data_IF_099275110243
#
_entry.id   IF_099275110243
#
_cell.length_a   1.000
_cell.length_b   1.000
_cell.length_c   1.000
_cell.angle_alpha   90.00
_cell.angle_beta   90.00
_cell.angle_gamma   90.00
#
_symmetry.space_group_name_H-M   'P 1'
#
loop_
_entity.id
_entity.type
_entity.pdbx_description
1 polymer ?
#
# COMPACT_ATOMS: atom_id res chain seq x y z
N UNK A 1 -6.19 20.93 24.28
CA UNK A 1 -5.24 19.99 23.63
C UNK A 1 -4.78 20.01 22.07
N UNK A 2 -3.39 19.86 21.94
CA UNK A 2 -3.27 20.55 20.46
C UNK A 2 -3.82 20.01 19.56
N UNK A 3 -4.46 18.73 19.76
CA UNK A 3 -5.56 18.49 18.26
C UNK A 3 -7.39 18.78 18.41
N UNK A 4 -7.23 19.35 19.58
CA UNK A 4 -8.49 20.47 19.78
C UNK A 4 -8.46 21.80 18.99
N UNK A 5 -6.98 22.47 18.98
CA UNK A 5 -6.34 23.74 18.48
C UNK A 5 -6.65 23.12 16.81
N UNK A 6 -5.91 22.75 16.51
CA UNK A 6 -6.03 21.88 15.02
C UNK A 6 -6.03 20.48 14.81
N UNK A 7 -7.50 20.38 14.97
CA UNK A 7 -8.40 18.99 14.11
C UNK A 7 -7.54 18.99 12.84
N UNK A 8 -7.28 19.80 11.58
CA UNK A 8 -6.43 19.53 10.77
C UNK A 8 -5.21 19.03 10.58
N UNK A 9 -4.54 18.71 11.72
CA UNK A 9 -3.13 18.30 11.60
C UNK A 9 -3.46 16.77 11.82
N UNK A 10 -2.87 16.49 10.87
CA UNK A 10 -2.67 15.07 11.19
C UNK A 10 -1.50 14.52 12.12
N UNK A 11 -0.47 15.38 12.43
CA UNK A 11 0.29 14.46 13.12
C UNK A 11 0.48 14.98 14.70
N UNK A 12 -0.59 15.60 15.17
CA UNK A 12 -1.24 15.94 16.03
C UNK A 12 -2.05 15.03 16.59
N UNK A 13 -2.95 13.89 16.17
CA UNK A 13 -3.59 12.98 16.37
C UNK A 13 -2.74 11.62 16.61
N UNK A 14 -1.48 11.17 15.64
CA UNK A 14 -0.71 10.67 15.70
C UNK A 14 0.01 10.49 17.09
N UNK A 15 0.54 11.69 17.11
CA UNK A 15 1.11 12.07 18.31
C UNK A 15 0.47 11.34 19.82
N UNK A 16 -0.83 12.11 19.68
CA UNK A 16 -1.65 11.69 21.24
C UNK A 16 -1.96 10.37 20.81
N UNK A 17 -2.36 9.29 19.86
CA UNK A 17 -2.67 8.59 19.62
C UNK A 17 -1.12 7.32 20.26
N UNK A 18 -0.53 7.61 19.88
CA UNK A 18 1.03 7.03 20.64
C UNK A 18 1.04 7.06 21.56
N UNK A 19 0.75 7.79 22.67
CA UNK A 19 0.98 8.94 23.70
C UNK A 19 -0.19 7.71 24.83
N UNK A 20 -1.16 7.64 24.45
CA UNK A 20 -2.34 7.34 24.92
C UNK A 20 -1.41 5.45 24.80
N UNK A 21 -1.40 4.83 23.85
CA UNK A 21 -0.62 3.54 23.34
C UNK A 21 0.73 3.67 24.77
N UNK A 22 1.26 4.17 24.48
CA UNK A 22 2.50 4.05 25.58
C UNK A 22 2.06 4.01 26.84
N UNK A 23 0.82 4.75 27.43
CA UNK A 23 0.60 4.75 28.57
C UNK A 23 -0.47 3.42 28.64
N UNK A 24 -0.47 2.88 28.03
CA UNK A 24 -1.48 1.38 28.12
C UNK A 24 -2.56 1.66 27.89
N UNK A 25 -3.41 2.57 27.70
CA UNK A 25 -4.47 2.94 27.12
C UNK A 25 -4.89 2.46 25.33
N UNK A 26 -4.66 1.33 24.91
CA UNK A 26 -4.46 0.80 23.47
C UNK A 26 -6.12 1.36 23.66
N UNK A 27 -7.37 0.80 24.08
CA UNK A 27 -8.97 1.28 23.53
C UNK A 27 -8.83 2.92 23.20
N UNK A 28 -8.62 3.71 24.17
CA UNK A 28 -8.45 5.04 23.72
C UNK A 28 -7.56 5.47 22.50
N UNK A 29 -6.28 5.32 22.36
CA UNK A 29 -5.63 5.25 21.05
C UNK A 29 -6.35 4.79 19.73
N UNK A 30 -7.04 3.70 19.69
CA UNK A 30 -7.75 3.34 19.20
C UNK A 30 -8.62 3.72 18.61
N UNK A 31 -9.77 4.70 19.49
CA UNK A 31 -10.92 5.21 19.30
C UNK A 31 -10.32 7.08 18.71
N UNK A 32 -9.64 7.29 19.30
CA UNK A 32 -8.46 8.62 19.11
C UNK A 32 -8.02 8.78 17.66
N UNK A 33 -7.42 7.75 17.52
CA UNK A 33 -6.89 7.87 15.85
C UNK A 33 -8.09 7.40 14.46
N UNK A 34 -9.18 6.73 15.02
CA UNK A 34 -10.15 6.60 14.16
C UNK A 34 -11.06 7.81 13.74
N UNK A 35 -11.18 8.66 15.12
CA UNK A 35 -11.48 10.14 15.15
C UNK A 35 -10.88 10.98 14.00
N UNK A 36 -9.62 10.98 14.23
CA UNK A 36 -8.15 11.67 13.47
C UNK A 36 -8.43 11.07 12.33
N UNK A 37 -8.70 10.25 11.54
CA UNK A 37 -9.15 9.56 10.04
C UNK A 37 -10.49 10.04 9.68
N UNK A 38 -11.56 10.28 10.21
CA UNK A 38 -12.81 10.74 10.21
C UNK A 38 -12.45 12.28 9.93
N UNK A 39 -12.08 12.91 10.52
CA UNK A 39 -11.92 14.46 10.64
C UNK A 39 -10.70 14.74 9.30
N UNK A 40 -9.29 13.60 9.13
CA UNK A 40 -8.41 14.03 7.85
C UNK A 40 -8.49 12.67 6.86
N UNK A 41 -9.62 12.59 6.19
CA UNK A 41 -10.08 11.31 5.66
C UNK A 41 -8.87 11.48 4.03
N UNK A 42 -7.74 12.62 3.78
CA UNK A 42 -6.98 12.56 2.94
C UNK A 42 -5.65 12.03 3.44
N UNK A 43 -5.19 11.93 4.85
CA UNK A 43 -3.59 11.46 5.36
C UNK A 43 -3.87 10.64 4.80
N UNK A 44 -3.05 10.04 4.59
CA UNK A 44 -2.63 8.40 4.45
C UNK A 44 -1.65 7.74 5.73
N UNK A 45 -0.81 9.01 6.07
CA UNK A 45 -0.35 8.64 7.48
C UNK A 45 -1.02 7.88 8.86
N UNK A 46 -2.27 8.87 8.96
CA UNK A 46 -3.55 8.95 9.91
C UNK A 46 -4.19 6.97 9.60
N UNK A 47 -4.50 6.89 8.35
CA UNK A 47 -4.65 5.63 8.00
C UNK A 47 -3.87 4.65 7.97
N UNK A 48 -2.62 4.64 7.82
CA UNK A 48 -1.87 3.88 7.97
C UNK A 48 -1.80 3.29 9.93
N UNK A 49 -1.35 4.34 10.19
CA UNK A 49 -1.64 4.16 11.99
C UNK A 49 -2.71 3.82 12.85
N UNK A 50 -3.71 4.00 12.44
CA UNK A 50 -5.25 3.38 12.48
C UNK A 50 -4.86 2.05 12.27
N UNK A 51 -4.13 1.63 11.29
CA UNK A 51 -4.17 0.49 10.91
C UNK A 51 -3.32 -0.76 11.49
N UNK A 52 -2.30 0.32 12.03
CA UNK A 52 -1.04 -0.48 13.38
C UNK A 52 -1.94 -0.69 14.27
N UNK A 53 -2.30 0.21 15.17
CA UNK A 53 -3.18 0.36 16.32
C UNK A 53 -4.68 -0.61 16.21
N UNK A 54 -4.72 -1.47 15.57
CA UNK A 54 -6.19 -2.01 15.32
C UNK A 54 -5.77 -3.86 15.17
N UNK A 55 -6.09 -4.39 15.83
CA UNK A 55 -5.98 -5.65 15.63
C UNK A 55 -6.27 -6.26 13.75
N UNK A 56 -5.34 -7.30 13.86
CA UNK A 56 -5.51 -7.87 12.01
C UNK A 56 -7.13 -7.68 11.48
N UNK A 57 -7.82 -8.27 12.14
CA UNK A 57 -9.50 -8.37 11.51
C UNK A 57 -10.08 -7.40 11.31
N UNK A 58 -9.82 -6.16 12.18
CA UNK A 58 -10.48 -4.78 12.00
C UNK A 58 -9.82 -3.96 11.30
N UNK A 59 -8.24 -4.15 11.09
CA UNK A 59 -7.30 -2.98 10.63
C UNK A 59 -7.46 -3.51 8.85
N UNK A 60 -8.07 -4.66 8.94
CA UNK A 60 -8.18 -4.81 6.98
C UNK A 60 -9.86 -4.23 7.01
N UNK A 61 -10.89 -3.77 7.59
CA UNK A 61 -11.61 -2.87 7.26
C UNK A 61 -11.58 -1.44 7.33
N UNK A 62 -10.05 -1.07 8.20
CA UNK A 62 -9.67 0.48 8.29
C UNK A 62 -9.24 0.92 6.98
N UNK A 63 -8.05 -0.42 6.58
CA UNK A 63 -7.78 0.05 5.26
C UNK A 63 -8.33 0.06 4.43
N UNK A 64 -9.26 -0.66 3.96
CA UNK A 64 -10.64 -0.94 2.82
C UNK A 64 -11.06 0.81 3.41
N UNK A 65 -11.37 0.73 3.98
CA UNK A 65 -11.85 2.73 3.92
C UNK A 65 -10.78 3.48 3.99
N UNK A 66 -9.32 3.50 4.18
CA UNK A 66 -8.33 4.37 3.65
C UNK A 66 -8.63 4.18 1.87
N UNK A 67 -8.59 3.04 1.34
CA UNK A 67 -8.53 2.80 -0.16
C UNK A 67 -9.60 3.65 -0.67
N UNK A 68 -10.56 3.37 -0.25
CA UNK A 68 -12.00 4.82 -0.74
C UNK A 68 -11.39 5.82 -1.06
N UNK A 69 -10.91 6.37 0.31
CA UNK A 69 -10.43 8.13 0.38
C UNK A 69 -9.24 8.17 -0.28
N UNK A 70 -8.38 7.96 -0.38
CA UNK A 70 -7.26 7.49 -1.27
C UNK A 70 -6.75 6.37 -2.17
N UNK A 71 -7.10 6.29 -2.75
CA UNK A 71 -7.04 5.13 -4.08
C UNK A 71 -5.86 5.20 -4.60
N UNK A 72 -5.12 6.58 -4.57
CA UNK A 72 -3.74 6.78 -5.85
C UNK A 72 -2.31 6.66 -4.36
N UNK A 73 -2.85 6.64 -3.07
CA UNK A 73 -1.51 6.02 -2.08
C UNK A 73 -1.28 4.01 -2.32
N UNK A 74 -0.40 4.46 -2.52
CA UNK A 74 1.11 3.13 -2.73
C UNK A 74 1.41 2.80 -1.27
N UNK A 75 1.51 3.60 -0.39
CA UNK A 75 1.46 2.80 1.12
C UNK A 75 0.54 1.96 1.40
N UNK A 76 -0.94 2.46 1.26
CA UNK A 76 -2.10 1.66 1.71
C UNK A 76 -2.49 0.66 0.88
N UNK A 77 -2.08 0.56 -0.42
CA UNK A 77 -2.24 -0.46 -1.20
C UNK A 77 -1.15 -1.67 -0.63
N UNK A 78 0.08 -1.32 -0.17
CA UNK A 78 0.71 -2.11 0.37
C UNK A 78 0.51 -2.62 1.23
N UNK A 79 0.42 -1.82 2.42
CA UNK A 79 -0.57 -2.20 3.70
C UNK A 79 -1.29 -2.82 3.47
N UNK A 80 -2.63 -2.88 2.96
CA UNK A 80 -3.76 -3.60 2.31
C UNK A 80 -3.23 -5.37 1.87
N UNK A 81 -2.56 -5.27 1.61
CA UNK A 81 -1.58 -6.46 0.77
C UNK A 81 -1.10 -7.84 2.25
N UNK A 82 -0.34 -6.60 3.39
CA UNK A 82 0.59 -6.98 4.15
C UNK A 82 -0.39 -7.66 5.30
N UNK A 83 -1.91 -7.23 5.36
CA UNK A 83 -2.82 -7.93 6.22
C UNK A 83 -3.76 -8.91 5.77
N UNK A 84 -3.44 -9.30 4.16
CA UNK A 84 -4.14 -10.59 3.71
C UNK A 84 -2.78 -11.83 4.25
N UNK A 85 -3.20 -12.84 4.59
CA UNK A 85 -2.80 -13.96 5.12
C UNK A 85 -2.56 -14.64 3.83
N UNK A 86 -3.84 -15.35 2.50
CA UNK A 86 -2.98 -15.91 1.31
C UNK A 86 -2.95 -15.07 0.48
N UNK A 87 -2.12 -15.72 -0.32
CA UNK A 87 -0.91 -15.05 -1.68
C UNK A 87 -2.54 -14.76 -2.50
N UNK A 88 -3.21 -15.58 -2.73
CA UNK A 88 -4.64 -15.51 -3.71
C UNK A 88 -5.11 -14.47 -3.42
N UNK A 89 -5.30 -13.85 -1.93
CA UNK A 89 -5.77 -12.38 -1.36
C UNK A 89 -4.73 -11.47 -1.94
N UNK A 90 -3.61 -11.50 -1.33
CA UNK A 90 -2.21 -10.47 -2.12
C UNK A 90 -2.50 -10.08 -3.16
N UNK A 91 -3.11 -10.73 -4.23
CA UNK A 91 -2.78 -11.35 -5.82
C UNK A 91 -3.89 -10.32 -6.37
N UNK A 92 -4.79 -9.94 -5.56
CA UNK A 92 -6.26 -9.74 -5.84
C UNK A 92 -6.12 -8.18 -4.97
N UNK A 93 -5.42 -7.80 -4.25
CA UNK A 93 -5.46 -6.31 -3.88
C UNK A 93 -4.30 -5.63 -4.78
N UNK A 94 -3.27 -6.54 -5.12
CA UNK A 94 -1.69 -5.77 -5.96
C UNK A 94 -2.62 -5.44 -7.39
N UNK A 95 -3.78 -6.09 -7.94
CA UNK A 95 -4.29 -5.94 -9.69
C UNK A 95 -5.13 -4.67 -8.72
N UNK A 96 -6.09 -4.30 -8.25
CA UNK A 96 -6.93 -3.59 -7.69
C UNK A 96 -5.76 -2.42 -7.72
N UNK A 97 -4.88 -2.40 -7.17
CA UNK A 97 -3.85 -1.45 -6.83
C UNK A 97 -3.74 -0.69 -7.98
N UNK A 98 -3.01 -1.39 -8.74
CA UNK A 98 -2.39 -1.38 -10.30
C UNK A 98 -3.47 -0.97 -11.21
N UNK A 99 -4.80 -1.25 -11.15
CA UNK A 99 -5.63 -0.20 -11.83
C UNK A 99 -5.65 1.01 -11.23
N UNK A 100 -5.43 1.42 -10.30
CA UNK A 100 -5.86 2.58 -9.79
C UNK A 100 -4.41 3.37 -9.79
N UNK A 101 -3.40 3.02 -9.85
CA UNK A 101 -1.55 3.32 -10.21
C UNK A 101 -1.26 2.59 -10.79
N UNK A 102 -1.00 2.51 -11.79
CA UNK A 102 -0.16 1.88 -12.76
C UNK A 102 1.08 2.24 -13.32
N UNK A 103 1.09 3.38 -12.41
CA UNK A 103 2.55 4.20 -12.82
C UNK A 103 3.65 3.79 -12.03
N UNK A 104 3.42 3.41 -10.63
CA UNK A 104 3.99 2.85 -9.65
C UNK A 104 4.85 1.45 -9.95
N UNK A 105 6.32 1.61 -10.04
CA UNK A 105 6.98 0.92 -9.93
C UNK A 105 7.15 -0.41 -8.72
N UNK A 106 6.80 0.79 -7.67
CA UNK A 106 6.95 -0.41 -6.08
C UNK A 106 5.37 -1.47 -5.98
N UNK A 107 4.61 -0.86 -6.80
CA UNK A 107 3.68 -2.18 -6.91
C UNK A 107 3.83 -3.34 -7.73
N UNK A 108 4.45 -3.00 -8.92
CA UNK A 108 4.34 -3.50 -10.21
C UNK A 108 5.70 -5.00 -9.61
N UNK A 109 6.45 -4.51 -8.73
CA UNK A 109 7.59 -4.72 -8.13
C UNK A 109 7.13 -5.79 -7.24
N UNK A 110 6.48 -5.54 -6.10
CA UNK A 110 5.17 -6.49 -5.34
C UNK A 110 4.35 -7.27 -5.83
N UNK A 111 3.90 -7.10 -6.76
CA UNK A 111 2.80 -8.29 -7.59
C UNK A 111 3.32 -8.94 -8.40
N UNK A 112 5.01 -8.59 -8.84
CA UNK A 112 5.34 -9.67 -9.61
C UNK A 112 6.31 -10.78 -9.22
N UNK A 113 6.73 -10.30 -7.35
CA UNK A 113 7.41 -11.25 -6.55
C UNK A 113 6.22 -12.49 -6.12
N UNK A 114 4.64 -12.15 -6.45
CA UNK A 114 3.67 -13.21 -5.81
C UNK A 114 3.14 -13.82 -7.20
N UNK A 115 4.24 -13.70 -7.86
CA UNK A 115 3.33 -14.88 -9.35
C UNK A 115 4.65 -15.36 -9.74
N UNK A 116 4.14 -16.81 -10.50
CA UNK A 116 5.26 -18.04 -10.94
C UNK A 116 5.97 -17.57 -11.76
N UNK A 117 7.35 -17.62 -12.40
CA UNK A 117 7.95 -17.01 -13.85
C UNK A 117 7.50 -16.95 -14.75
N UNK A 118 6.32 -17.39 -14.88
CA UNK A 118 5.40 -17.25 -16.72
C UNK A 118 4.61 -16.32 -16.78
N UNK A 119 3.86 -16.31 -15.11
CA UNK A 119 2.95 -14.93 -15.25
C UNK A 119 3.66 -13.55 -14.67
N UNK A 120 4.68 -14.04 -14.17
CA UNK A 120 5.89 -12.60 -13.89
C UNK A 120 5.95 -11.74 -15.33
N UNK A 121 6.76 -12.92 -15.88
CA UNK A 121 6.92 -12.45 -17.55
C UNK A 121 5.36 -11.71 -17.68
N UNK A 122 4.26 -11.94 -18.01
CA UNK A 122 3.35 -11.34 -18.69
C UNK A 122 3.27 -10.31 -17.87
N UNK A 123 3.67 -10.14 -16.87
CA UNK A 123 2.76 -8.85 -16.05
C UNK A 123 4.56 -7.86 -15.70
N UNK A 124 5.38 -7.91 -15.90
CA UNK A 124 6.44 -7.61 -16.55
C UNK A 124 6.48 -6.68 -17.51
N UNK A 125 5.65 -7.56 -18.81
CA UNK A 125 5.46 -7.00 -20.06
C UNK A 125 4.66 -5.35 -19.47
N UNK A 126 3.49 -5.99 -18.81
CA UNK A 126 2.79 -4.56 -18.65
C UNK A 126 3.33 -3.70 -18.07
N UNK A 127 4.32 -3.97 -16.90
CA UNK A 127 4.91 -2.93 -16.07
C UNK A 127 5.63 -1.98 -17.38
N UNK A 128 6.44 -2.85 -17.83
CA UNK A 128 7.54 -1.58 -18.59
C UNK A 128 6.87 -1.06 -19.63
N UNK A 129 5.76 -1.12 -19.90
CA UNK A 129 4.89 -0.17 -20.73
C UNK A 129 4.14 1.08 -20.15
N UNK A 130 3.56 0.50 -18.59
CA UNK A 130 3.30 1.41 -18.18
C UNK A 130 4.41 2.29 -16.94
N UNK A 131 5.52 1.72 -16.91
CA UNK A 131 6.56 2.55 -16.08
C UNK A 131 8.29 2.15 -17.18
N UNK A 132 8.17 2.89 -18.38
CA UNK A 132 8.90 2.91 -19.32
C UNK A 132 10.33 3.66 -18.93
N UNK A 133 10.29 4.19 -18.10
CA UNK A 133 11.73 4.86 -16.92
C UNK A 133 13.06 4.08 -16.38
N UNK A 134 11.58 2.61 -15.78
CA UNK A 134 12.25 1.79 -15.03
C UNK A 134 12.95 0.73 -15.31
N UNK A 135 14.60 1.36 -15.22
CA UNK A 135 15.31 0.25 -15.60
C UNK A 135 15.57 -1.14 -14.88
N UNK A 136 14.77 -1.22 -13.62
CA UNK A 136 14.92 -2.75 -12.93
C UNK A 136 14.04 -3.42 -13.69
N UNK A 137 12.90 -2.67 -14.07
CA UNK A 137 11.52 -3.67 -14.65
C UNK A 137 12.10 -3.95 -15.75
N UNK A 138 13.11 -3.46 -16.54
CA UNK A 138 13.18 -3.95 -17.74
C UNK A 138 14.30 -5.07 -17.83
N UNK A 139 15.05 -4.83 -16.67
CA UNK A 139 16.66 -6.19 -16.24
C UNK A 139 16.02 -7.31 -16.11
N UNK A 140 14.43 -6.76 -14.99
CA UNK A 140 13.51 -8.33 -14.83
C UNK A 140 13.00 -9.11 -16.33
N UNK A 141 12.40 -8.16 -16.65
CA UNK A 141 11.68 -8.55 -17.72
C UNK A 141 12.69 -9.75 -18.58
N UNK A 142 13.95 -9.02 -19.01
CA UNK A 142 14.99 -9.65 -19.99
C UNK A 142 15.60 -11.09 -19.14
N UNK A 143 15.63 -10.79 -18.14
CA UNK A 143 15.69 -12.06 -16.63
C UNK A 143 15.14 -13.01 -17.04
N UNK A 144 13.94 -13.43 -17.53
CA UNK A 144 12.88 -13.77 -17.32
C UNK A 144 12.80 -14.09 -18.83
N UNK A 145 12.91 -13.32 -19.84
CA UNK A 145 13.07 -13.91 -21.26
C UNK A 145 13.76 -14.48 -21.95
N UNK A 146 13.41 -15.19 -22.89
CA UNK A 146 14.68 -15.96 -23.93
C UNK A 146 15.65 -15.40 -24.41
N UNK A 147 16.78 -15.05 -24.57
CA UNK A 147 17.78 -14.54 -25.37
C UNK A 147 17.69 -13.57 -26.27
N UNK A 148 16.74 -14.19 -27.14
CA UNK A 148 16.24 -13.34 -28.26
C UNK A 148 14.98 -12.37 -28.08
N UNK A 149 14.37 -12.46 -27.35
CA UNK A 149 13.40 -11.79 -27.08
C UNK A 149 13.97 -10.53 -25.90
N UNK A 150 14.62 -10.79 -24.77
CA UNK A 150 15.41 -9.96 -23.78
C UNK A 150 16.31 -9.14 -24.86
N UNK A 151 17.20 -9.83 -25.91
CA UNK A 151 17.35 -8.93 -27.29
C UNK A 151 16.61 -7.84 -27.63
N UNK A 152 15.41 -7.58 -27.55
CA UNK A 152 14.34 -6.70 -28.43
C UNK A 152 13.75 -6.21 -27.61
N UNK A 153 13.83 -6.48 -25.90
CA UNK A 153 13.42 -5.77 -24.72
C UNK A 153 14.19 -4.77 -24.40
N UNK A 154 15.48 -4.86 -24.64
CA UNK A 154 16.92 -4.32 -24.51
C UNK A 154 17.70 -3.12 -25.68
N UNK A 155 17.04 -3.31 -26.71
CA UNK A 155 17.66 -2.77 -27.71
C UNK A 155 16.35 -1.57 -28.06
#
# INVERSE_FOLDING_TARGET
SVRETNPNHPPAWIASARLEEVTGKIQAARNLIMKGCEENQQSEDLWLEAARLQPPDTAKGVIAQAVRYIPTSVRIWIRAADLESEVKAKRRVYRKALEHIPNSVRLWKAAVELEDPEDARILLSRAVECCPTSVDLWLALARLETYENARKVLN
#
